data_IF_291427586308
#
_entry.id   IF_291427586308
#
_cell.length_a   1.000
_cell.length_b   1.000
_cell.length_c   1.000
_cell.angle_alpha   90.00
_cell.angle_beta   90.00
_cell.angle_gamma   90.00
#
_symmetry.space_group_name_H-M   'P 1'
#
loop_
_entity.id
_entity.type
_entity.pdbx_description
1 polymer ?
#
# COMPACT_ATOMS: atom_id res chain seq x y z
N UNK A 1 -12.43 25.00 -1.67
CA UNK A 1 -13.84 24.18 -0.56
C UNK A 1 -12.83 23.17 -0.80
N UNK A 2 -12.81 22.86 1.18
CA UNK A 2 -12.54 21.23 1.19
C UNK A 2 -13.47 20.54 1.66
N UNK A 3 -13.54 19.58 1.06
CA UNK A 3 -14.60 18.32 1.37
C UNK A 3 -13.90 17.86 2.46
N UNK A 4 -14.53 18.31 3.60
CA UNK A 4 -15.29 17.25 4.97
C UNK A 4 -15.78 16.20 5.28
N UNK A 5 -16.01 15.26 5.36
CA UNK A 5 -16.72 13.87 5.11
C UNK A 5 -17.47 14.16 6.90
N UNK A 6 -18.86 14.16 7.57
CA UNK A 6 -19.60 14.08 8.27
C UNK A 6 -19.28 13.25 9.50
N UNK A 7 -18.14 12.54 9.30
CA UNK A 7 -18.21 11.25 10.49
C UNK A 7 -16.49 11.78 10.74
N UNK A 8 -15.49 12.11 10.15
CA UNK A 8 -14.24 12.69 10.93
C UNK A 8 -13.65 11.65 10.89
N UNK A 9 -13.95 10.18 10.35
CA UNK A 9 -13.11 8.88 10.04
C UNK A 9 -12.45 9.09 8.75
N UNK A 10 -11.38 9.55 8.51
CA UNK A 10 -10.19 8.85 7.24
C UNK A 10 -9.64 8.01 7.54
N UNK A 11 -11.04 7.24 6.90
CA UNK A 11 -10.70 5.79 6.81
C UNK A 11 -10.28 5.49 5.40
N UNK A 12 -9.05 5.53 4.92
CA UNK A 12 -7.87 5.47 3.48
C UNK A 12 -9.25 5.06 2.30
N UNK A 13 -9.20 5.79 1.51
CA UNK A 13 -9.81 5.22 0.24
C UNK A 13 -9.70 4.40 -0.35
N UNK A 14 -8.79 3.60 0.08
CA UNK A 14 -8.58 1.91 -0.15
C UNK A 14 -9.55 1.04 0.63
N UNK A 15 -9.55 1.28 1.56
CA UNK A 15 -10.06 0.51 2.29
C UNK A 15 -11.87 0.05 1.93
N UNK A 16 -11.79 1.37 1.41
CA UNK A 16 -13.25 1.42 0.89
C UNK A 16 -13.47 0.85 -1.00
N UNK A 17 -12.00 0.66 -1.75
CA UNK A 17 -12.32 0.59 -2.86
C UNK A 17 -12.78 -0.23 -3.42
N UNK A 18 -13.58 -0.31 -4.41
CA UNK A 18 -13.42 -1.50 -5.47
C UNK A 18 -12.35 -1.04 -6.55
N UNK A 19 -11.58 -2.65 -6.04
CA UNK A 19 -10.15 -2.06 -6.85
C UNK A 19 -10.62 -2.65 -7.91
N UNK A 20 -10.10 -1.62 -8.93
CA UNK A 20 -10.21 -1.86 -10.52
C UNK A 20 -9.18 -2.75 -10.49
N UNK A 21 -9.10 -3.95 -11.57
CA UNK A 21 -8.17 -4.91 -11.65
C UNK A 21 -6.81 -3.80 -12.41
N UNK A 22 -5.49 -3.58 -11.14
CA UNK A 22 -4.21 -3.05 -11.47
C UNK A 22 -4.10 -3.19 -13.09
N UNK A 23 -3.50 -1.61 -13.51
CA UNK A 23 -3.29 -1.58 -15.10
C UNK A 23 -1.21 -1.85 -14.87
N UNK A 24 -1.33 -3.50 -13.86
CA UNK A 24 0.05 -3.28 -13.82
C UNK A 24 0.77 -3.65 -15.16
N UNK A 25 1.88 -2.66 -15.08
CA UNK A 25 3.16 -2.51 -16.53
C UNK A 25 2.67 -1.57 -17.20
N UNK A 26 1.78 -0.36 -16.90
CA UNK A 26 1.69 0.63 -17.85
C UNK A 26 1.81 2.01 -17.11
N UNK A 27 1.95 1.94 -15.75
CA UNK A 27 2.11 3.43 -14.82
C UNK A 27 3.13 2.54 -13.40
N UNK A 28 4.68 2.75 -13.92
CA UNK A 28 5.34 2.79 -13.03
C UNK A 28 5.80 1.19 -13.01
N UNK A 29 6.67 0.67 -12.15
CA UNK A 29 7.19 -0.72 -11.60
C UNK A 29 5.48 -1.13 -11.32
N UNK A 30 4.99 -2.67 -11.71
CA UNK A 30 3.77 -2.88 -11.49
C UNK A 30 3.83 -4.05 -10.60
N UNK A 31 2.99 -4.72 -9.78
CA UNK A 31 2.86 -5.65 -9.36
C UNK A 31 3.29 -6.75 -9.29
N UNK A 32 3.48 -7.36 -10.78
CA UNK A 32 4.59 -8.29 -11.30
C UNK A 32 5.65 -8.26 -11.11
N UNK A 33 6.01 -6.98 -11.55
CA UNK A 33 7.66 -6.54 -11.49
C UNK A 33 8.02 -6.98 -9.37
N UNK A 34 7.38 -6.48 -8.75
CA UNK A 34 7.46 -6.58 -7.40
C UNK A 34 7.32 -8.34 -6.98
N UNK A 35 5.80 -8.91 -7.76
CA UNK A 35 6.20 -10.31 -7.71
C UNK A 35 7.62 -11.22 -8.10
N UNK A 36 7.99 -10.80 -9.23
CA UNK A 36 9.11 -11.22 -9.21
C UNK A 36 10.62 -11.35 -8.44
N UNK A 37 10.57 -10.46 -7.66
CA UNK A 37 11.31 -9.84 -6.45
C UNK A 37 10.64 -10.42 -5.15
N UNK A 38 9.86 -10.64 -4.85
CA UNK A 38 9.61 -10.90 -3.35
C UNK A 38 8.11 -11.81 -2.80
N UNK A 39 7.97 -12.55 -3.90
CA UNK A 39 6.79 -13.52 -4.40
C UNK A 39 6.93 -14.38 -3.46
N UNK A 40 8.36 -15.44 -3.74
CA UNK A 40 8.81 -16.45 -2.24
C UNK A 40 8.86 -16.02 -1.45
N UNK A 41 9.04 -14.05 -0.83
CA UNK A 41 9.57 -14.09 0.45
C UNK A 41 7.74 -13.59 1.31
N UNK A 42 6.96 -13.66 0.25
CA UNK A 42 5.58 -13.79 0.93
C UNK A 42 5.18 -14.57 1.05
N UNK A 43 5.30 -16.00 0.27
CA UNK A 43 4.64 -16.92 0.32
C UNK A 43 4.15 -17.49 -1.30
N UNK A 44 3.72 -16.35 -1.66
CA UNK A 44 2.93 -16.22 -2.91
C UNK A 44 2.86 -17.25 -3.99
N UNK A 45 2.81 -18.10 -4.80
CA UNK A 45 2.86 -18.94 -6.03
C UNK A 45 2.15 -18.50 -7.25
N UNK A 46 1.89 -17.54 -6.91
CA UNK A 46 1.65 -16.76 -8.28
C UNK A 46 1.14 -14.91 -8.35
N UNK A 47 1.27 -14.76 -9.04
CA UNK A 47 0.90 -13.24 -9.01
C UNK A 47 -0.67 -12.73 -8.63
N UNK A 48 -1.47 -13.50 -8.77
CA UNK A 48 -2.95 -13.75 -7.94
C UNK A 48 -2.73 -13.68 -6.73
N UNK A 49 -2.18 -14.28 -6.03
CA UNK A 49 -2.02 -14.66 -4.43
C UNK A 49 -1.36 -13.65 -4.04
N UNK A 50 -0.23 -13.11 -4.66
CA UNK A 50 0.25 -12.44 -4.59
C UNK A 50 -0.55 -10.75 -4.76
N UNK A 51 -1.25 -10.41 -4.98
CA UNK A 51 -2.13 -9.31 -5.22
C UNK A 51 -3.25 -9.66 -4.39
N UNK A 52 -3.70 -10.67 -3.99
CA UNK A 52 -4.51 -11.01 -3.02
C UNK A 52 -3.86 -10.82 -1.68
N UNK A 53 -2.64 -11.34 -1.72
CA UNK A 53 -2.37 -11.24 -0.10
C UNK A 53 -1.93 -9.51 0.40
N UNK A 54 -0.95 -8.52 -0.87
CA UNK A 54 -1.54 -7.12 -0.84
C UNK A 54 -2.66 -6.74 -0.68
N UNK A 55 -3.65 -7.05 -0.95
CA UNK A 55 -5.02 -6.53 -0.63
C UNK A 55 -5.64 -6.79 0.59
N UNK A 56 -5.41 -8.12 1.52
CA UNK A 56 -5.66 -8.23 2.71
C UNK A 56 -4.78 -7.75 3.88
N UNK A 57 -3.64 -7.45 3.13
CA UNK A 57 -2.58 -6.47 4.29
C UNK A 57 -3.32 -4.59 4.20
N UNK A 58 -3.51 -4.55 2.81
CA UNK A 58 -4.03 -3.04 3.16
C UNK A 58 -5.96 -3.38 3.85
N UNK A 59 -6.12 -3.99 4.10
CA UNK A 59 -7.83 -4.30 4.26
C UNK A 59 -7.51 -4.13 6.41
N UNK A 60 -6.64 -5.24 6.67
CA UNK A 60 -6.38 -5.59 8.26
C UNK A 60 -5.52 -4.92 8.62
N UNK A 61 -4.48 -4.28 7.56
CA UNK A 61 -3.03 -3.63 7.99
C UNK A 61 -3.26 -1.82 8.87
N UNK A 62 -2.65 -1.31 9.66
CA UNK A 62 -2.59 -0.11 9.78
C UNK A 62 -1.62 0.76 9.09
N UNK A 63 -2.65 1.66 8.19
CA UNK A 63 -2.49 2.91 7.76
C UNK A 63 -1.62 4.04 8.10
N UNK A 64 -0.94 4.35 7.46
CA UNK A 64 -0.04 5.13 7.41
C UNK A 64 0.29 6.03 6.18
N UNK A 65 1.27 7.36 5.81
CA UNK A 65 1.53 8.50 4.95
C UNK A 65 2.96 8.25 5.05
N UNK A 66 3.68 8.63 4.06
CA UNK A 66 5.01 8.86 4.20
C UNK A 66 5.32 9.39 2.78
N UNK A 67 6.22 9.76 2.71
CA UNK A 67 7.53 10.06 1.38
C UNK A 67 8.20 8.97 0.97
N UNK A 68 8.09 8.59 -0.27
CA UNK A 68 8.87 7.63 -0.67
C UNK A 68 10.22 8.11 -0.89
N UNK A 69 11.18 7.62 -0.86
CA UNK A 69 12.54 7.84 -0.62
C UNK A 69 12.87 8.22 -2.05
N UNK A 70 12.80 6.94 -3.25
CA UNK A 70 13.88 6.87 -4.64
C UNK A 70 12.59 8.35 -5.27
N UNK A 71 11.93 8.07 -5.33
CA UNK A 71 10.77 9.58 -6.37
C UNK A 71 9.84 10.46 -5.43
N UNK A 72 10.20 10.88 -4.12
CA UNK A 72 9.87 11.98 -2.82
C UNK A 72 8.45 11.80 -3.01
N UNK A 73 7.81 11.55 -3.93
CA UNK A 73 6.32 11.03 -3.76
C UNK A 73 5.25 10.98 -2.76
N UNK A 74 4.08 11.46 -2.13
CA UNK A 74 3.62 11.17 -1.41
C UNK A 74 2.96 9.93 -1.71
N UNK A 75 2.44 9.15 -0.55
CA UNK A 75 2.50 7.31 -0.73
C UNK A 75 1.49 7.24 0.55
N UNK A 76 0.57 6.23 0.88
CA UNK A 76 -0.23 5.58 1.28
C UNK A 76 0.34 4.19 1.59
N UNK A 77 0.78 4.14 3.00
CA UNK A 77 1.48 2.54 3.55
C UNK A 77 0.22 1.81 4.35
N UNK A 78 0.45 0.54 4.25
CA UNK A 78 -0.51 -0.31 5.47
C UNK A 78 0.85 -1.37 5.53
N UNK A 79 0.67 -1.40 7.37
CA UNK A 79 1.61 -2.54 7.58
C UNK A 79 0.92 -3.40 8.82
N UNK A 80 0.65 -4.63 8.05
CA UNK A 80 0.14 -5.44 9.20
C UNK A 80 1.14 -6.05 10.50
N UNK A 81 1.08 -6.41 11.66
CA UNK A 81 2.22 -6.19 12.35
C UNK A 81 1.84 -8.46 12.81
N UNK A 82 0.76 -8.64 12.10
CA UNK A 82 0.83 -10.40 12.42
C UNK A 82 1.35 -10.86 11.67
N UNK A 83 1.32 -10.63 10.10
CA UNK A 83 2.31 -10.98 8.74
C UNK A 83 3.20 -10.15 8.71
N UNK A 84 4.12 -9.54 8.85
CA UNK A 84 4.85 -8.39 9.29
C UNK A 84 5.16 -8.14 7.59
N UNK A 85 3.92 -7.97 6.92
CA UNK A 85 4.03 -7.49 5.62
C UNK A 85 3.65 -6.06 5.44
N UNK A 86 4.12 -5.27 4.33
CA UNK A 86 3.75 -3.91 4.25
C UNK A 86 3.51 -3.91 2.60
N UNK A 87 2.49 -2.97 2.42
CA UNK A 87 1.78 -2.95 0.77
C UNK A 87 1.63 -0.77 0.74
N UNK A 88 2.33 -0.87 -0.33
CA UNK A 88 2.17 0.91 -0.43
C UNK A 88 1.49 0.90 -1.61
N UNK A 89 0.65 2.20 -1.87
CA UNK A 89 -0.08 2.64 -2.61
C UNK A 89 0.17 3.92 -2.92
N UNK A 90 -0.13 4.91 -4.40
CA UNK A 90 -0.31 6.26 -4.60
C UNK A 90 -1.07 6.96 -3.99
N UNK A 91 -0.93 8.17 -3.73
CA UNK A 91 -2.22 9.06 -2.95
C UNK A 91 -2.08 10.14 -4.22
N UNK A 92 -1.76 10.02 -5.12
CA UNK A 92 -1.65 10.93 -6.49
C UNK A 92 -3.19 10.85 -7.43
N UNK A 93 -3.93 9.33 -7.32
CA UNK A 93 -4.82 9.20 -8.04
C UNK A 93 -6.14 9.22 -7.98
N UNK A 94 -7.09 9.08 -8.25
CA UNK A 94 -8.84 9.21 -8.18
C UNK A 94 -8.77 7.78 -7.71
N UNK A 95 -7.88 6.61 -8.39
CA UNK A 95 -7.98 5.41 -8.18
C UNK A 95 -6.62 5.01 -7.55
N UNK A 96 -6.88 4.14 -6.20
CA UNK A 96 -5.62 3.64 -5.24
C UNK A 96 -4.99 2.85 -6.42
N UNK A 97 -3.85 2.60 -6.65
CA UNK A 97 -2.91 2.00 -7.31
C UNK A 97 -1.38 0.85 -6.45
N UNK A 98 -1.90 -0.35 -6.20
CA UNK A 98 -0.53 -1.05 -5.30
C UNK A 98 0.22 -0.88 -5.99
N UNK A 99 1.64 -0.32 -5.39
CA UNK A 99 3.39 -0.14 -5.79
C UNK A 99 3.97 -1.21 -5.25
N UNK A 100 3.78 -1.79 -4.50
CA UNK A 100 5.02 -2.74 -4.07
C UNK A 100 3.83 -3.31 -2.62
N UNK A 101 4.49 -4.88 -2.50
CA UNK A 101 4.23 -5.55 -1.40
C UNK A 101 5.20 -6.50 -1.01
N UNK A 102 5.69 -6.30 0.02
CA UNK A 102 7.04 -7.29 0.44
C UNK A 102 7.01 -7.24 2.32
N UNK A 103 8.07 -8.23 3.00
CA UNK A 103 7.69 -8.05 4.26
C UNK A 103 8.59 -6.59 4.60
N UNK A 104 8.30 -6.13 5.96
CA UNK A 104 9.42 -5.28 6.28
C UNK A 104 8.96 -4.90 8.19
N UNK A 105 10.35 -4.45 8.75
CA UNK A 105 9.76 -4.71 10.14
C UNK A 105 9.29 -2.93 9.70
N UNK A 106 8.12 -2.94 11.21
CA UNK A 106 7.44 -1.41 12.00
C UNK A 106 8.07 -0.47 12.22
N UNK A 107 9.83 -0.88 12.50
CA UNK A 107 10.37 -0.23 13.09
C UNK A 107 11.40 1.10 11.97
N UNK A 108 11.55 -0.20 10.60
CA UNK A 108 11.65 0.54 9.70
C UNK A 108 10.82 1.43 8.83
N UNK A 109 9.55 1.40 8.99
CA UNK A 109 8.30 2.06 8.26
C UNK A 109 8.76 3.32 8.80
N UNK A 110 8.54 3.37 10.49
CA UNK A 110 8.73 4.71 11.18
C UNK A 110 9.44 5.57 10.92
N UNK A 111 10.84 5.06 10.21
CA UNK A 111 11.72 6.13 9.48
C UNK A 111 11.26 6.30 8.25
N UNK A 112 10.35 6.04 8.12
CA UNK A 112 10.20 6.45 6.47
C UNK A 112 10.21 8.30 6.53
N UNK A 113 10.76 8.87 5.40
CA UNK A 113 10.69 10.55 5.67
C UNK A 113 9.01 10.94 5.62
N UNK A 114 8.89 11.42 6.46
CA UNK A 114 7.16 12.32 6.61
C UNK A 114 6.01 11.40 7.02
N UNK A 115 6.87 10.08 7.88
CA UNK A 115 5.98 9.19 8.75
C UNK A 115 4.90 10.11 9.08
N UNK A 116 3.67 9.34 8.95
CA UNK A 116 2.18 10.56 9.94
C UNK A 116 1.16 9.16 9.99
N UNK A 117 0.78 8.64 11.15
CA UNK A 117 -0.45 7.67 11.24
C UNK A 117 -1.81 8.47 11.05
N UNK A 118 -2.95 8.94 10.68
CA UNK A 118 -4.06 9.44 11.02
C UNK A 118 -4.54 9.03 12.42
N UNK A 119 -5.06 10.55 12.56
CA UNK A 119 -5.45 10.29 13.96
C UNK A 119 -7.21 10.04 14.19
#
# INVERSE_FOLDING_TARGET
MLWVDPLGLSCGIAKNAKWNKSRQGVDGPGLRDHYAKHGDQVGASSVREYDFSARTTIQDGREFTYRDRYTNKPRVGYYDPNTVLFTATSQTGKTPTILTHFPESGENLRKLPGFSVPN
#
